data_IF_993763694426
#
_entry.id   IF_993763694426
#
_cell.length_a   1.000
_cell.length_b   1.000
_cell.length_c   1.000
_cell.angle_alpha   90.00
_cell.angle_beta   90.00
_cell.angle_gamma   90.00
#
_symmetry.space_group_name_H-M   'P 1'
#
loop_
_entity.id
_entity.type
_entity.pdbx_description
1 polymer ?
#
# COMPACT_ATOMS: atom_id res chain seq x y z
N UNK A 1 -56.83 16.93 29.88
CA UNK A 1 -56.46 16.04 31.50
C UNK A 1 -55.69 14.99 31.78
N UNK A 2 -54.85 15.05 32.27
CA UNK A 2 -53.95 14.30 33.79
C UNK A 2 -53.28 13.85 32.72
N UNK A 3 -51.92 13.36 33.01
CA UNK A 3 -51.05 13.47 34.13
C UNK A 3 -49.70 13.08 33.39
N UNK A 4 -48.68 13.57 33.81
CA UNK A 4 -47.42 13.72 33.47
C UNK A 4 -47.02 12.03 35.03
N UNK A 5 -45.85 11.54 34.52
CA UNK A 5 -45.58 10.69 35.88
C UNK A 5 -43.88 9.99 35.40
N UNK A 6 -43.33 10.58 35.65
CA UNK A 6 -42.03 10.26 35.74
C UNK A 6 -41.51 8.84 36.74
N UNK A 7 -40.67 7.71 35.78
CA UNK A 7 -40.65 6.61 36.91
C UNK A 7 -39.11 6.63 37.11
N UNK A 8 -38.33 7.13 37.78
CA UNK A 8 -37.14 7.08 38.19
C UNK A 8 -37.33 5.64 39.51
N UNK A 9 -36.56 4.44 39.11
CA UNK A 9 -36.28 3.71 40.02
C UNK A 9 -34.80 3.33 40.36
N UNK A 10 -34.82 3.76 41.70
CA UNK A 10 -33.18 4.25 42.33
C UNK A 10 -33.01 2.33 42.78
N UNK A 11 -31.53 2.02 42.77
CA UNK A 11 -31.18 1.22 43.10
C UNK A 11 -31.25 0.67 44.43
N UNK A 12 -30.66 -1.19 44.47
CA UNK A 12 -30.31 -1.95 45.72
C UNK A 12 -29.32 -2.91 45.17
N UNK A 13 -28.26 -3.01 44.77
CA UNK A 13 -27.21 -3.11 45.56
C UNK A 13 -27.25 -4.88 45.72
N UNK A 14 -26.43 -5.66 45.44
CA UNK A 14 -25.71 -6.60 46.96
C UNK A 14 -24.73 -7.25 45.97
N UNK A 15 -23.58 -7.06 46.15
CA UNK A 15 -22.27 -8.07 46.55
C UNK A 15 -21.78 -9.36 45.91
N UNK A 16 -20.79 -9.23 45.26
CA UNK A 16 -19.62 -9.55 45.78
C UNK A 16 -18.90 -10.89 45.25
N UNK A 17 -18.31 -11.06 44.43
CA UNK A 17 -17.29 -12.00 44.17
C UNK A 17 -16.39 -11.70 43.63
N UNK A 18 -14.81 -11.90 44.18
CA UNK A 18 -13.84 -11.60 44.21
C UNK A 18 -13.24 -12.02 42.93
N UNK A 19 -13.03 -11.88 41.96
CA UNK A 19 -11.79 -12.11 40.74
C UNK A 19 -11.10 -10.87 40.79
N UNK A 20 -9.76 -11.16 41.01
CA UNK A 20 -8.59 -10.35 40.68
C UNK A 20 -8.75 -9.82 39.01
N UNK A 21 -8.77 -8.84 38.49
CA UNK A 21 -8.60 -8.13 37.15
C UNK A 21 -8.41 -6.77 37.39
N UNK A 22 -6.82 -6.27 38.00
CA UNK A 22 -6.50 -4.91 37.57
C UNK A 22 -6.39 -4.57 36.54
N UNK A 23 -7.00 -3.43 35.83
CA UNK A 23 -6.72 -2.81 34.82
C UNK A 23 -7.81 -3.56 33.64
N UNK A 24 -8.95 -2.89 33.85
CA UNK A 24 -9.63 -2.53 32.49
C UNK A 24 -9.84 -1.36 32.17
N UNK A 25 -9.38 -0.28 31.78
CA UNK A 25 -9.10 0.99 31.03
C UNK A 25 -8.62 -0.08 29.71
N UNK A 26 -9.62 -0.23 28.89
CA UNK A 26 -9.45 -0.86 27.35
C UNK A 26 -10.14 0.32 25.79
N UNK A 27 -9.36 1.40 26.49
CA UNK A 27 -9.10 2.69 25.78
C UNK A 27 -7.78 2.99 24.90
N UNK A 28 -7.17 1.79 24.28
CA UNK A 28 -5.91 2.04 23.50
C UNK A 28 -5.59 1.23 22.45
N UNK A 29 -7.19 0.71 22.27
CA UNK A 29 -7.17 -0.43 20.90
C UNK A 29 -7.30 -0.15 19.52
N UNK A 30 -7.82 1.23 19.43
CA UNK A 30 -8.41 2.13 17.93
C UNK A 30 -7.46 2.91 17.51
N UNK A 31 -6.44 3.08 17.91
CA UNK A 31 -4.94 3.62 17.37
C UNK A 31 -3.74 2.44 16.70
N UNK A 32 -3.62 1.54 17.12
CA UNK A 32 -2.88 0.54 17.16
C UNK A 32 -2.62 -0.71 15.69
N UNK A 33 -3.77 0.53 15.18
CA UNK A 33 -3.42 -0.50 14.04
C UNK A 33 -3.05 0.32 12.51
N UNK A 34 -2.35 1.64 13.13
CA UNK A 34 -0.82 2.31 12.10
C UNK A 34 -0.45 1.10 11.75
N UNK A 35 -0.74 0.67 10.68
CA UNK A 35 0.02 -0.36 9.84
C UNK A 35 1.60 -0.01 10.08
N UNK A 36 2.91 -0.83 10.98
CA UNK A 36 3.88 -0.68 10.96
C UNK A 36 4.34 -1.30 9.69
N UNK A 37 4.36 -0.12 8.77
CA UNK A 37 5.38 -0.23 7.71
C UNK A 37 6.53 0.22 7.96
N UNK A 38 7.52 -0.50 7.36
CA UNK A 38 8.63 0.53 7.25
C UNK A 38 8.38 1.37 6.22
N UNK A 39 8.79 2.22 6.24
CA UNK A 39 9.38 3.19 4.93
C UNK A 39 9.80 2.43 3.59
N UNK A 40 10.62 1.21 3.66
CA UNK A 40 11.01 0.70 2.59
C UNK A 40 9.87 -0.29 1.91
N UNK A 41 8.72 -0.84 2.90
CA UNK A 41 7.45 -1.23 2.30
C UNK A 41 6.59 -0.64 1.76
N UNK A 42 6.48 0.88 2.78
CA UNK A 42 5.75 1.54 1.85
C UNK A 42 6.02 2.41 0.82
N UNK A 43 7.45 2.67 0.40
CA UNK A 43 7.91 3.05 -1.23
C UNK A 43 7.96 1.74 -2.18
N UNK A 44 7.70 0.53 -1.41
CA UNK A 44 8.12 -0.77 -2.44
C UNK A 44 6.40 -0.82 -2.57
N UNK A 45 5.10 -0.45 -2.06
CA UNK A 45 4.16 -0.78 -2.33
C UNK A 45 3.56 0.47 -3.31
N UNK A 46 3.70 1.95 -3.00
CA UNK A 46 4.08 2.61 -4.13
C UNK A 46 4.05 1.85 -5.55
N UNK A 47 5.26 1.91 -5.91
CA UNK A 47 6.19 1.40 -7.18
C UNK A 47 5.49 0.00 -7.60
N UNK A 48 4.38 -0.59 -6.65
CA UNK A 48 3.46 -1.64 -7.18
C UNK A 48 2.12 -1.71 -6.97
N UNK A 49 1.83 -0.36 -7.11
CA UNK A 49 0.60 0.54 -7.37
C UNK A 49 0.68 1.05 -8.57
N UNK A 50 1.59 2.05 -8.88
CA UNK A 50 2.39 2.53 -10.22
C UNK A 50 2.03 1.56 -11.18
N UNK A 51 2.58 0.15 -11.26
CA UNK A 51 3.00 -0.56 -12.09
C UNK A 51 1.64 -1.24 -12.44
N UNK A 52 0.53 -1.86 -11.02
CA UNK A 52 -0.93 -2.43 -11.32
C UNK A 52 -1.68 -1.12 -12.45
N UNK A 53 -1.32 0.29 -12.00
CA UNK A 53 -2.09 1.29 -12.42
C UNK A 53 -1.84 1.38 -14.04
N UNK A 54 -0.60 1.01 -15.01
CA UNK A 54 0.42 1.32 -16.18
C UNK A 54 -0.41 -0.23 -16.73
N UNK A 55 -0.28 -1.40 -15.88
CA UNK A 55 -0.75 -2.31 -16.23
C UNK A 55 -2.35 -2.78 -16.82
N UNK A 56 -3.45 -2.06 -15.94
CA UNK A 56 -4.57 -1.95 -15.89
C UNK A 56 -4.77 -0.70 -17.43
N UNK A 57 -4.13 -0.04 -17.14
CA UNK A 57 -4.41 1.19 -18.51
C UNK A 57 -4.16 0.15 -19.88
N UNK A 58 -3.37 -0.58 -19.66
CA UNK A 58 -2.32 -1.05 -21.03
C UNK A 58 -3.23 -2.29 -21.47
N UNK A 59 -4.11 -2.68 -20.50
CA UNK A 59 -5.26 -4.19 -20.55
C UNK A 59 -6.42 -3.87 -21.01
N UNK A 60 -7.11 -2.47 -20.01
CA UNK A 60 -8.48 -2.62 -20.17
C UNK A 60 -8.58 -1.58 -21.15
N UNK A 61 -7.73 -0.27 -21.45
CA UNK A 61 -8.06 0.83 -22.68
C UNK A 61 -7.25 1.01 -23.55
N UNK A 62 -5.73 0.72 -23.72
CA UNK A 62 -5.14 0.23 -24.21
C UNK A 62 -3.81 1.50 -24.55
N UNK A 63 -3.26 1.73 -25.80
CA UNK A 63 -1.86 2.35 -25.66
C UNK A 63 -2.26 3.99 -25.04
N UNK A 64 -3.23 4.71 -25.66
CA UNK A 64 -3.81 5.83 -25.84
C UNK A 64 -3.80 6.06 -23.69
N UNK A 65 -4.94 5.11 -23.47
CA UNK A 65 -5.01 5.40 -22.09
C UNK A 65 -3.71 5.52 -21.12
N UNK A 66 -2.94 3.77 -21.57
CA UNK A 66 -1.76 3.91 -20.61
C UNK A 66 -0.52 5.27 -20.76
N UNK A 67 -0.68 5.79 -22.02
CA UNK A 67 0.03 7.10 -22.28
C UNK A 67 -0.40 8.27 -21.17
N UNK A 68 -1.76 8.35 -21.11
CA UNK A 68 -2.40 9.27 -19.98
C UNK A 68 -1.84 8.79 -18.62
N UNK A 69 -2.26 7.34 -18.18
CA UNK A 69 -1.78 6.88 -16.97
C UNK A 69 0.01 7.45 -17.10
N UNK A 70 0.72 6.95 -17.60
CA UNK A 70 2.41 7.39 -17.61
C UNK A 70 2.20 8.78 -17.23
N UNK A 71 1.75 9.59 -17.97
CA UNK A 71 2.04 11.13 -17.31
C UNK A 71 1.28 11.66 -16.12
N UNK A 72 0.40 10.79 -15.14
CA UNK A 72 0.25 11.02 -14.04
C UNK A 72 0.85 10.02 -13.07
N UNK A 73 1.29 8.97 -13.32
CA UNK A 73 2.27 8.55 -12.42
C UNK A 73 3.51 8.75 -12.32
N UNK A 74 3.86 9.35 -13.88
CA UNK A 74 5.48 10.54 -13.32
C UNK A 74 5.27 11.28 -12.35
N UNK A 75 4.57 12.06 -12.51
CA UNK A 75 3.91 12.86 -10.77
C UNK A 75 4.52 12.00 -9.82
N UNK A 76 3.71 11.29 -9.49
CA UNK A 76 3.98 9.97 -7.94
C UNK A 76 5.46 9.83 -8.21
N UNK A 77 6.20 9.57 -9.45
CA UNK A 77 7.34 8.65 -8.99
C UNK A 77 7.90 9.97 -8.61
N UNK A 78 8.24 10.83 -9.21
CA UNK A 78 9.55 11.91 -8.54
C UNK A 78 9.52 11.95 -6.75
N UNK A 79 7.54 11.81 -6.53
CA UNK A 79 7.13 12.07 -4.78
C UNK A 79 7.70 10.69 -4.07
N UNK A 80 7.71 9.48 -4.76
CA UNK A 80 8.28 8.43 -4.13
C UNK A 80 9.44 8.15 -3.29
N UNK A 81 9.86 8.25 -1.84
CA UNK A 81 10.58 8.50 -0.65
C UNK A 81 11.24 7.33 -0.67
N UNK A 82 12.59 7.57 -1.34
CA UNK A 82 13.25 6.27 -1.52
C UNK A 82 15.12 6.37 -0.40
N UNK A 83 14.76 7.82 0.32
CA UNK A 83 15.61 8.21 1.02
C UNK A 83 15.98 7.07 2.47
N UNK A 84 14.88 6.58 2.50
CA UNK A 84 14.80 5.57 3.56
C UNK A 84 15.00 3.84 3.33
N UNK A 85 15.37 3.83 1.59
CA UNK A 85 15.77 2.71 1.60
C UNK A 85 17.56 2.33 1.29
N UNK A 86 17.87 1.41 1.33
CA UNK A 86 19.43 0.49 1.68
C UNK A 86 19.47 -0.49 0.92
N UNK A 87 21.04 -0.65 0.70
CA UNK A 87 21.25 -1.70 -0.07
C UNK A 87 20.91 -2.17 -1.44
N UNK A 88 20.42 -3.51 -1.40
CA UNK A 88 20.17 -3.76 -2.60
C UNK A 88 18.28 -3.38 -3.02
N UNK A 89 17.29 -2.70 -1.84
CA UNK A 89 16.32 -2.08 -2.00
C UNK A 89 16.58 -0.99 -2.17
N UNK A 90 17.31 0.11 -2.20
CA UNK A 90 17.63 1.30 -3.18
C UNK A 90 17.92 1.48 -4.31
N UNK A 91 18.84 0.39 -4.74
CA UNK A 91 18.98 0.08 -6.04
C UNK A 91 18.59 -0.14 -7.07
N UNK A 92 17.44 -1.49 -6.23
CA UNK A 92 15.88 -2.12 -7.27
C UNK A 92 14.98 -0.86 -7.12
N UNK A 93 14.86 0.12 -6.47
CA UNK A 93 14.18 1.16 -6.63
C UNK A 93 14.27 2.38 -7.57
N UNK A 94 15.70 2.89 -7.40
CA UNK A 94 16.37 3.67 -8.41
C UNK A 94 16.08 2.93 -10.29
N UNK A 95 16.37 1.69 -10.03
CA UNK A 95 16.04 0.76 -11.32
C UNK A 95 14.48 0.79 -11.77
N UNK A 96 13.64 0.92 -10.71
CA UNK A 96 12.16 1.11 -10.79
C UNK A 96 12.00 2.74 -11.62
N UNK A 97 12.73 3.09 -10.83
CA UNK A 97 12.31 4.55 -11.54
C UNK A 97 13.04 5.06 -12.49
N UNK A 98 13.88 4.46 -13.04
CA UNK A 98 14.98 4.71 -14.53
C UNK A 98 13.96 4.25 -15.63
N UNK A 99 13.60 2.66 -15.02
CA UNK A 99 12.88 2.14 -16.29
C UNK A 99 11.23 2.52 -16.51
N UNK A 100 10.74 2.99 -15.43
CA UNK A 100 9.07 3.53 -15.53
C UNK A 100 9.27 4.96 -16.37
N UNK A 101 10.54 5.92 -16.09
CA UNK A 101 10.59 6.75 -17.45
C UNK A 101 11.48 6.61 -18.61
N UNK A 102 12.11 5.36 -18.88
CA UNK A 102 11.97 4.75 -19.61
C UNK A 102 11.05 4.03 -20.55
N UNK A 103 10.42 3.75 -20.08
CA UNK A 103 8.95 3.21 -20.34
C UNK A 103 8.02 4.84 -21.06
N UNK A 104 8.12 5.74 -20.20
CA UNK A 104 7.27 7.16 -20.40
C UNK A 104 7.91 7.43 -21.79
N UNK A 105 9.52 7.45 -22.17
CA UNK A 105 9.89 7.71 -23.46
C UNK A 105 9.67 6.72 -24.81
N UNK A 106 9.23 5.68 -24.33
CA UNK A 106 9.37 4.58 -25.30
C UNK A 106 7.98 4.86 -25.76
N UNK A 107 6.84 4.49 -24.74
CA UNK A 107 5.21 5.03 -24.92
C UNK A 107 5.11 6.30 -26.03
N UNK A 108 5.91 7.79 -25.79
CA UNK A 108 5.94 8.65 -26.28
C UNK A 108 6.58 8.69 -27.72
N UNK A 109 7.36 8.05 -27.71
CA UNK A 109 7.85 7.46 -29.17
C UNK A 109 7.79 6.61 -29.93
N UNK A 110 6.16 6.15 -29.39
CA UNK A 110 5.57 5.50 -30.41
C UNK A 110 5.96 3.43 -30.67
N UNK A 111 6.43 3.23 -29.19
CA UNK A 111 6.63 1.95 -28.99
C UNK A 111 5.14 0.93 -29.04
N UNK A 112 5.83 -0.06 -29.52
CA UNK A 112 4.19 -1.37 -29.46
C UNK A 112 3.76 -1.67 -28.27
N UNK A 113 2.71 -1.95 -28.53
CA UNK A 113 2.25 -2.81 -27.05
C UNK A 113 2.51 -3.94 -26.87
N UNK A 114 3.27 -4.58 -27.23
CA UNK A 114 4.16 -5.36 -27.37
C UNK A 114 5.71 -5.59 -26.42
N UNK A 115 5.89 -4.47 -26.94
CA UNK A 115 7.50 -3.76 -26.36
C UNK A 115 6.95 -3.39 -24.52
N UNK A 116 6.39 -2.68 -24.80
CA UNK A 116 5.14 -1.95 -23.28
C UNK A 116 4.59 -2.93 -22.78
N UNK A 117 4.64 -4.10 -23.07
CA UNK A 117 4.03 -5.77 -21.98
C UNK A 117 5.30 -5.98 -21.23
N UNK A 118 6.02 -6.13 -22.29
CA UNK A 118 7.38 -7.06 -22.02
C UNK A 118 8.41 -5.55 -20.73
N UNK A 119 8.51 -4.55 -20.95
CA UNK A 119 8.92 -3.45 -19.89
C UNK A 119 7.85 -3.61 -19.03
N UNK A 120 6.72 -3.92 -19.08
CA UNK A 120 5.53 -4.05 -17.57
C UNK A 120 5.96 -5.52 -16.91
N UNK A 121 5.91 -6.24 -17.66
CA UNK A 121 6.60 -7.80 -17.10
C UNK A 121 7.68 -7.28 -16.63
N UNK A 122 8.77 -6.70 -16.89
CA UNK A 122 10.43 -6.54 -16.07
C UNK A 122 10.38 -5.49 -15.10
N UNK A 123 9.47 -4.96 -14.89
CA UNK A 123 9.01 -3.73 -13.82
C UNK A 123 8.47 -4.49 -13.03
N UNK A 124 7.43 -5.19 -13.25
CA UNK A 124 6.50 -6.28 -12.44
C UNK A 124 7.70 -7.11 -11.18
N UNK A 125 8.31 -7.72 -12.05
CA UNK A 125 9.55 -8.67 -11.67
C UNK A 125 10.44 -8.17 -10.66
N UNK A 126 10.55 -6.48 -10.91
CA UNK A 126 11.59 -5.95 -10.19
C UNK A 126 11.41 -5.65 -8.99
N UNK A 127 9.71 -5.11 -9.10
CA UNK A 127 9.05 -4.94 -7.91
C UNK A 127 8.70 -5.67 -6.97
N UNK A 128 9.02 -7.05 -7.80
CA UNK A 128 8.73 -8.40 -6.60
C UNK A 128 9.92 -8.40 -6.07
N UNK A 129 10.84 -8.10 -6.49
CA UNK A 129 12.12 -8.19 -5.73
C UNK A 129 12.56 -7.59 -4.46
N UNK A 130 11.23 -6.09 -4.32
CA UNK A 130 11.24 -5.02 -3.30
C UNK A 130 10.69 -5.94 -2.08
N UNK A 131 10.49 -5.26 -0.72
CA UNK A 131 9.95 -5.72 0.53
C UNK A 131 8.77 -5.78 0.23
N UNK A 132 7.87 -6.43 0.59
CA UNK A 132 6.47 -6.98 0.73
C UNK A 132 5.84 -6.91 -0.52
N UNK A 133 6.74 -7.47 -1.27
CA UNK A 133 6.78 -8.39 -2.31
C UNK A 133 5.71 -9.59 -2.60
N UNK A 134 4.90 -10.29 -2.94
CA UNK A 134 4.16 -11.60 -3.13
C UNK A 134 5.42 -12.80 -3.92
N UNK A 135 6.30 -12.83 -2.92
CA UNK A 135 7.14 -14.09 -3.19
C UNK A 135 6.17 -15.08 -1.67
N UNK A 136 5.46 -15.12 -2.41
CA UNK A 136 4.60 -16.58 -1.25
C UNK A 136 5.68 -17.31 -0.51
N UNK A 137 5.57 -17.49 0.85
CA UNK A 137 6.39 -17.19 1.69
C UNK A 137 7.50 -18.49 1.24
N UNK A 138 8.88 -18.39 1.84
CA UNK A 138 10.16 -19.56 1.88
C UNK A 138 11.16 -18.70 1.92
N UNK A 139 11.58 -18.34 2.30
CA UNK A 139 12.93 -17.77 2.68
C UNK A 139 12.97 -17.01 4.63
N UNK A 140 13.15 -17.38 5.30
CA UNK A 140 14.23 -17.87 5.84
C UNK A 140 13.99 -18.37 7.33
N UNK A 141 13.71 -19.38 6.71
CA UNK A 141 14.17 -20.22 8.38
C UNK A 141 15.42 -21.09 8.03
N UNK A 142 16.85 -20.66 8.76
CA UNK A 142 17.55 -21.14 8.83
C UNK A 142 18.89 -20.87 9.90
#
# INVERSE_FOLDING_TARGET
>A
MIRNVSATLTCAALALALAGCTGGEAVEDQERFQLDRSPAEAAANEFRYIIDALNTALSTEGMASMKNELQSVMEDLENIDTEALEGDNKANAEQLKAKIRELAEKVNGGASESEVKEMLQELSDLAAKMPGGDGGGAAEEA
#
